data_IF_851762258374
#
_entry.id   IF_851762258374
#
_cell.length_a   1.000
_cell.length_b   1.000
_cell.length_c   1.000
_cell.angle_alpha   90.00
_cell.angle_beta   90.00
_cell.angle_gamma   90.00
#
_symmetry.space_group_name_H-M   'P 1'
#
loop_
_entity.id
_entity.type
_entity.pdbx_description
1 polymer ?
#
# COMPACT_ATOMS: atom_id res chain seq x y z
N UNK A 1 1.49 18.38 19.11
CA UNK A 1 2.21 18.06 17.72
C UNK A 1 1.66 16.48 17.35
N UNK A 2 1.25 16.56 16.17
CA UNK A 2 0.54 15.62 15.08
C UNK A 2 2.05 14.69 14.36
N UNK A 3 2.14 13.59 14.50
CA UNK A 3 2.86 12.62 13.99
C UNK A 3 1.94 11.82 12.74
N UNK A 4 2.09 11.93 12.06
CA UNK A 4 1.29 11.10 10.52
C UNK A 4 2.38 9.71 9.86
N UNK A 5 2.33 8.57 9.70
CA UNK A 5 2.93 7.55 9.21
C UNK A 5 1.97 7.06 8.02
N UNK A 6 3.01 6.82 6.83
CA UNK A 6 1.92 7.07 5.36
C UNK A 6 2.85 5.80 5.05
N UNK A 7 1.78 4.41 5.09
CA UNK A 7 2.74 3.49 4.47
C UNK A 7 2.62 3.32 3.25
N UNK A 8 3.13 2.73 2.50
CA UNK A 8 2.92 2.79 0.95
C UNK A 8 3.64 1.05 0.56
N UNK A 9 3.29 0.05 -0.60
CA UNK A 9 4.51 -0.90 -0.76
C UNK A 9 4.68 -0.93 -1.83
N UNK A 10 5.55 -0.91 -2.43
CA UNK A 10 6.74 -1.20 -3.28
C UNK A 10 7.39 0.38 -3.69
N UNK A 11 8.42 0.40 -3.56
CA UNK A 11 9.21 2.04 -5.03
C UNK A 11 8.75 2.10 -5.93
N UNK A 12 8.61 3.29 -6.30
CA UNK A 12 8.43 3.89 -7.43
C UNK A 12 6.81 3.11 -8.15
N UNK A 13 5.50 2.89 -7.63
CA UNK A 13 4.75 2.61 -7.54
C UNK A 13 3.72 3.60 -7.74
N UNK A 14 2.75 4.20 -8.33
CA UNK A 14 1.54 4.46 -8.12
C UNK A 14 0.75 4.84 -6.74
N UNK A 15 1.42 4.02 -5.57
CA UNK A 15 1.32 4.46 -4.30
C UNK A 15 1.99 5.06 -3.62
N UNK A 16 3.20 4.69 -4.46
CA UNK A 16 4.93 5.65 -3.64
C UNK A 16 4.38 6.94 -3.81
N UNK A 17 4.29 7.73 -5.39
CA UNK A 17 3.92 8.70 -5.97
C UNK A 17 2.87 9.04 -4.88
N UNK A 18 1.79 8.69 -4.58
CA UNK A 18 0.26 9.33 -3.40
C UNK A 18 1.30 9.34 -2.49
N UNK A 19 1.89 8.53 -1.19
CA UNK A 19 2.15 8.94 -0.28
C UNK A 19 3.25 10.13 -0.49
N UNK A 20 3.88 10.22 -1.21
CA UNK A 20 5.14 11.91 -1.89
C UNK A 20 3.72 12.77 -1.51
N UNK A 21 2.91 12.87 -2.09
CA UNK A 21 2.24 14.15 -2.62
C UNK A 21 1.50 14.40 -1.25
N UNK A 22 1.25 13.30 -0.52
CA UNK A 22 0.29 13.94 0.96
C UNK A 22 1.35 14.35 2.05
N UNK A 23 2.85 13.78 1.81
CA UNK A 23 3.52 14.05 2.52
C UNK A 23 3.92 15.95 2.32
N UNK A 24 4.22 15.82 0.83
CA UNK A 24 4.27 17.68 0.39
C UNK A 24 3.03 18.69 0.93
N UNK A 25 2.15 18.12 0.41
CA UNK A 25 1.02 18.37 1.06
C UNK A 25 0.63 19.24 2.41
N UNK A 26 1.23 17.84 3.21
CA UNK A 26 1.24 18.28 4.47
C UNK A 26 2.21 19.14 5.31
N UNK A 27 3.43 19.22 4.69
CA UNK A 27 4.40 20.15 5.58
C UNK A 27 4.24 21.60 4.37
N UNK A 28 2.87 21.53 3.34
CA UNK A 28 3.00 22.94 3.04
C UNK A 28 1.96 23.64 3.87
N UNK A 29 0.81 22.82 4.20
CA UNK A 29 -0.75 23.54 5.23
C UNK A 29 0.26 23.23 6.53
N UNK A 30 0.38 22.45 7.15
CA UNK A 30 0.50 22.35 8.20
C UNK A 30 2.04 21.91 8.76
N UNK A 31 3.06 22.79 8.94
CA UNK A 31 4.49 22.88 9.26
C UNK A 31 4.70 22.19 10.45
N UNK A 32 3.60 22.14 11.26
CA UNK A 32 3.94 21.34 12.86
C UNK A 32 3.26 19.73 12.50
N UNK A 33 3.28 19.07 11.53
CA UNK A 33 3.07 18.08 12.02
C UNK A 33 4.20 17.42 11.14
N UNK A 34 4.40 16.18 11.77
CA UNK A 34 5.57 15.11 11.07
C UNK A 34 5.31 14.20 10.64
N UNK A 35 5.66 14.36 9.25
CA UNK A 35 5.35 13.24 8.23
C UNK A 35 6.37 12.25 7.91
N UNK A 36 6.14 10.81 7.95
CA UNK A 36 7.23 9.79 7.84
C UNK A 36 6.86 8.69 6.42
N UNK A 37 6.99 8.71 5.55
CA UNK A 37 6.75 7.84 4.20
C UNK A 37 7.39 6.54 4.44
N UNK A 38 6.59 5.33 5.00
CA UNK A 38 7.54 4.07 4.93
C UNK A 38 6.80 3.36 4.06
N UNK A 39 8.27 2.30 3.04
CA UNK A 39 7.62 1.36 2.42
C UNK A 39 7.43 -0.25 3.64
N UNK A 40 6.70 -1.00 3.28
CA UNK A 40 6.60 -1.71 4.22
C UNK A 40 7.03 -2.89 3.66
N UNK A 41 7.35 -3.39 1.83
CA UNK A 41 8.15 -4.26 1.71
C UNK A 41 9.64 -4.34 1.85
N UNK A 42 10.13 -3.12 1.59
CA UNK A 42 11.43 -2.92 2.52
C UNK A 42 11.75 -3.00 3.92
N UNK A 43 10.48 -3.08 5.09
CA UNK A 43 10.40 -3.11 6.32
C UNK A 43 10.32 -4.34 6.73
N UNK A 44 9.31 -5.03 6.16
CA UNK A 44 9.28 -6.61 5.96
C UNK A 44 10.37 -7.55 5.75
N UNK A 45 10.93 -7.56 4.62
CA UNK A 45 12.12 -7.68 3.80
C UNK A 45 13.69 -7.03 3.70
N UNK A 46 14.36 -6.66 4.67
CA UNK A 46 15.24 -5.87 4.28
C UNK A 46 16.70 -6.26 3.22
N UNK A 47 16.58 -7.49 3.10
CA UNK A 47 17.65 -8.36 2.26
C UNK A 47 16.87 -8.93 0.81
N UNK A 48 15.49 -8.95 0.75
CA UNK A 48 15.33 -9.43 -0.24
C UNK A 48 13.53 -8.37 -0.68
N UNK A 49 13.61 -7.44 -0.76
CA UNK A 49 12.61 -6.71 -1.05
C UNK A 49 12.54 -6.69 -2.30
N UNK A 50 14.09 -6.76 -3.56
CA UNK A 50 14.02 -6.56 -4.84
C UNK A 50 13.32 -8.29 -5.23
N UNK A 51 13.72 -8.87 -4.34
CA UNK A 51 13.64 -10.10 -5.45
C UNK A 51 12.00 -10.76 -4.88
N UNK A 52 11.47 -10.58 -3.55
CA UNK A 52 9.93 -10.86 -3.78
C UNK A 52 8.96 -9.72 -4.11
N UNK A 53 9.60 -8.63 -4.88
CA UNK A 53 8.81 -7.20 -5.35
C UNK A 53 8.92 -7.78 -6.84
N UNK A 54 9.80 -8.44 -7.45
CA UNK A 54 10.03 -9.25 -8.99
C UNK A 54 9.23 -10.29 -8.76
N UNK A 55 9.52 -11.19 -8.01
CA UNK A 55 8.69 -12.50 -7.97
C UNK A 55 7.16 -12.51 -7.76
N UNK A 56 6.77 -11.59 -6.78
CA UNK A 56 5.49 -11.14 -6.22
C UNK A 56 4.68 -10.51 -7.99
N UNK A 57 5.12 -9.38 -8.38
CA UNK A 57 4.30 -9.11 -9.36
C UNK A 57 4.95 -9.64 -11.06
N UNK A 58 5.93 -10.93 -11.00
CA UNK A 58 5.92 -11.96 -11.77
C UNK A 58 4.95 -12.82 -11.58
N UNK A 59 4.89 -13.46 -10.52
CA UNK A 59 3.33 -14.32 -10.32
C UNK A 59 2.21 -13.30 -10.74
N UNK A 60 2.38 -12.69 -10.20
CA UNK A 60 0.62 -12.17 -9.95
C UNK A 60 0.58 -11.87 -11.94
N UNK A 61 1.19 -11.49 -12.51
CA UNK A 61 1.17 -11.00 -13.90
C UNK A 61 0.93 -12.23 -14.77
N UNK A 62 1.66 -13.28 -14.27
CA UNK A 62 1.53 -14.45 -15.04
C UNK A 62 0.85 -15.63 -15.07
N UNK A 63 0.25 -15.32 -13.49
CA UNK A 63 -1.01 -16.73 -13.43
C UNK A 63 -2.36 -15.64 -12.35
N UNK A 64 -2.81 -15.35 -13.52
CA UNK A 64 -4.72 -14.85 -12.94
C UNK A 64 -4.85 -15.58 -11.65
N UNK A 65 -5.14 -17.20 -11.96
CA UNK A 65 -6.14 -18.03 -10.91
C UNK A 65 -5.14 -17.28 -9.36
N UNK A 66 -3.75 -16.82 -9.57
CA UNK A 66 -2.94 -17.05 -8.14
C UNK A 66 -3.57 -15.58 -7.77
N UNK A 67 -3.68 -14.76 -8.38
CA UNK A 67 -4.51 -13.52 -7.96
C UNK A 67 -6.03 -14.13 -8.01
N UNK A 68 -6.47 -14.62 -8.29
CA UNK A 68 -8.11 -14.77 -7.52
C UNK A 68 -8.31 -15.68 -6.35
N UNK A 69 -7.31 -16.54 -6.40
CA UNK A 69 -6.92 -17.22 -5.05
C UNK A 69 -6.77 -16.71 -3.68
N UNK A 70 -5.62 -15.41 -4.18
CA UNK A 70 -5.16 -14.51 -3.00
C UNK A 70 -6.06 -13.23 -2.74
N UNK A 71 -6.85 -13.07 -3.85
CA UNK A 71 -7.47 -11.32 -3.87
C UNK A 71 -8.99 -11.50 -3.71
N UNK A 72 -9.13 -12.60 -4.73
CA UNK A 72 -10.72 -12.82 -4.44
C UNK A 72 -11.37 -13.88 -4.12
N UNK A 73 -11.10 -14.32 -3.26
CA UNK A 73 -10.62 -15.34 -2.78
C UNK A 73 -12.52 -15.18 -1.56
N UNK A 74 -13.16 -15.90 -1.08
CA UNK A 74 -14.42 -16.06 -0.38
C UNK A 74 -13.66 -15.14 0.79
N UNK A 75 -12.60 -15.58 1.40
CA UNK A 75 -12.50 -14.75 2.46
C UNK A 75 -11.86 -13.27 2.79
N UNK A 76 -11.36 -12.55 1.91
CA UNK A 76 -11.14 -11.19 1.64
C UNK A 76 -12.47 -10.73 1.08
N UNK A 77 -13.23 -10.99 0.80
CA UNK A 77 -14.85 -10.82 0.61
C UNK A 77 -15.91 -10.67 1.70
N UNK A 78 -15.62 -11.99 2.33
CA UNK A 78 -16.47 -11.92 3.64
C UNK A 78 -15.47 -10.58 4.40
N UNK A 79 -14.35 -10.48 4.85
CA UNK A 79 -13.61 -9.41 5.52
C UNK A 79 -13.91 -8.07 4.98
N UNK A 80 -14.32 -7.51 3.25
CA UNK A 80 -14.13 -6.55 2.78
C UNK A 80 -15.62 -5.88 2.59
N UNK A 81 -16.73 -6.84 3.03
CA UNK A 81 -18.25 -6.62 2.90
C UNK A 81 -18.32 -5.98 3.65
N UNK A 82 -17.99 -5.52 5.27
CA UNK A 82 -18.41 -4.60 6.34
C UNK A 82 -17.79 -2.93 6.25
N UNK A 83 -17.23 -3.04 4.79
CA UNK A 83 -16.69 -1.67 4.97
C UNK A 83 -17.16 -0.92 3.61
N UNK A 84 -18.08 -1.76 3.06
CA UNK A 84 -18.56 -1.14 1.84
C UNK A 84 -20.03 -0.34 2.00
N UNK A 85 -20.78 -0.66 3.45
CA UNK A 85 -21.58 -0.31 3.74
C UNK A 85 -21.74 1.48 3.72
N UNK A 86 -20.72 2.14 4.13
CA UNK A 86 -20.70 3.47 4.59
C UNK A 86 -20.24 4.33 3.68
N UNK A 87 -20.31 4.50 2.08
CA UNK A 87 -20.27 5.22 1.45
C UNK A 87 -21.45 5.14 0.25
N UNK A 88 -21.85 7.39 0.56
CA UNK A 88 -22.86 7.44 0.09
C UNK A 88 -22.77 7.56 -1.52
N UNK A 89 -23.39 6.93 -2.28
CA UNK A 89 -23.50 6.98 -3.73
C UNK A 89 -23.43 8.77 -4.69
#
# INVERSE_FOLDING_TARGET
>A
MTHVLILYIVQNSGHHTAARYLEAAFRQQRPDIETRCVNLLAHTHPKWGKTIERTYMTTIRRTPELREALYDNFWVELLTRRSTTSWPA
#
